data_IF_727451120812
#
_entry.id   IF_727451120812
#
_cell.length_a   1.000
_cell.length_b   1.000
_cell.length_c   1.000
_cell.angle_alpha   90.00
_cell.angle_beta   90.00
_cell.angle_gamma   90.00
#
_symmetry.space_group_name_H-M   'P 1'
#
loop_
_entity.id
_entity.type
_entity.pdbx_description
1 polymer ?
#
# COMPACT_ATOMS: atom_id res chain seq x y z
N UNK A 1 -51.54 18.63 -31.80
CA UNK A 1 -51.71 17.65 -31.40
C UNK A 1 -50.94 16.21 -31.29
N UNK A 2 -50.06 15.89 -32.15
CA UNK A 2 -49.28 14.94 -32.61
C UNK A 2 -48.23 14.80 -31.33
N UNK A 3 -47.49 15.27 -30.65
CA UNK A 3 -46.98 15.28 -29.76
C UNK A 3 -47.43 14.15 -28.11
N UNK A 4 -48.23 14.41 -28.14
CA UNK A 4 -49.00 14.13 -27.01
C UNK A 4 -49.15 12.56 -27.58
N UNK A 5 -50.08 12.38 -28.27
CA UNK A 5 -50.19 10.87 -28.64
C UNK A 5 -49.07 9.80 -28.75
N UNK A 6 -47.80 10.51 -29.47
CA UNK A 6 -46.71 9.91 -29.68
C UNK A 6 -46.01 9.55 -28.32
N UNK A 7 -46.15 10.32 -27.00
CA UNK A 7 -45.44 10.59 -26.33
C UNK A 7 -45.99 9.48 -25.11
N UNK A 8 -48.05 9.23 -25.34
CA UNK A 8 -48.73 8.32 -24.81
C UNK A 8 -48.63 6.58 -25.53
N UNK A 9 -48.00 6.26 -26.94
CA UNK A 9 -47.94 5.40 -27.10
C UNK A 9 -46.64 4.85 -27.17
N UNK A 10 -45.27 5.72 -27.38
CA UNK A 10 -43.92 5.21 -26.27
C UNK A 10 -44.17 4.60 -25.19
N UNK A 11 -44.42 5.44 -23.86
CA UNK A 11 -44.97 4.97 -22.73
C UNK A 11 -45.18 3.73 -22.11
N UNK A 12 -46.64 3.73 -23.43
CA UNK A 12 -47.55 2.16 -23.72
C UNK A 12 -46.62 1.09 -23.69
N UNK A 13 -45.87 1.12 -24.93
CA UNK A 13 -44.94 -0.01 -25.31
C UNK A 13 -43.92 -0.27 -24.43
N UNK A 14 -43.56 0.50 -23.57
CA UNK A 14 -42.54 0.53 -22.71
C UNK A 14 -42.10 -0.15 -21.41
N UNK A 15 -43.86 0.81 -21.60
CA UNK A 15 -44.29 0.01 -19.77
C UNK A 15 -44.62 -1.96 -20.11
N UNK A 16 -45.28 -2.26 -21.85
CA UNK A 16 -45.35 -3.55 -21.28
C UNK A 16 -43.73 -4.75 -21.47
N UNK A 17 -43.09 -3.77 -21.62
CA UNK A 17 -41.57 -4.33 -21.23
C UNK A 17 -40.68 -4.49 -20.27
N UNK A 18 -41.74 -3.66 -19.31
CA UNK A 18 -40.77 -3.24 -17.72
C UNK A 18 -39.83 -2.23 -18.09
N UNK A 19 -39.55 -1.41 -18.72
CA UNK A 19 -38.75 -0.36 -19.49
C UNK A 19 -39.11 1.28 -19.30
N UNK A 20 -38.20 2.04 -18.45
CA UNK A 20 -38.57 3.50 -18.82
C UNK A 20 -37.68 3.72 -20.19
N UNK A 21 -37.92 5.36 -20.10
CA UNK A 21 -37.85 5.85 -21.87
C UNK A 21 -36.56 6.44 -20.77
N UNK A 22 -35.98 6.44 -19.63
CA UNK A 22 -34.69 7.16 -18.62
C UNK A 22 -33.85 6.05 -19.02
N UNK A 23 -34.41 4.40 -18.93
CA UNK A 23 -33.82 3.24 -18.68
C UNK A 23 -32.92 3.04 -20.04
N UNK A 24 -33.67 3.89 -21.37
CA UNK A 24 -33.41 3.56 -22.59
C UNK A 24 -32.33 4.43 -22.97
N UNK A 25 -32.05 5.73 -22.37
CA UNK A 25 -31.19 6.69 -22.70
C UNK A 25 -30.30 6.74 -21.55
N UNK A 26 -30.57 5.76 -20.41
CA UNK A 26 -29.19 5.51 -19.52
C UNK A 26 -28.49 4.08 -20.27
N UNK A 27 -29.06 3.41 -20.99
CA UNK A 27 -28.48 2.13 -21.27
C UNK A 27 -27.27 2.26 -22.74
N UNK A 28 -27.73 3.40 -23.44
CA UNK A 28 -26.94 3.36 -24.31
C UNK A 28 -25.93 5.11 -24.81
N UNK A 29 -25.62 5.54 -23.07
CA UNK A 29 -24.83 6.62 -22.86
C UNK A 29 -24.77 7.52 -23.59
N UNK A 30 -26.06 8.20 -24.23
CA UNK A 30 -26.36 8.25 -25.54
C UNK A 30 -25.49 9.90 -25.46
N UNK A 31 -25.74 11.04 -24.35
CA UNK A 31 -24.77 12.11 -24.11
C UNK A 31 -22.61 12.00 -24.63
N UNK A 32 -22.44 10.68 -24.31
CA UNK A 32 -20.97 10.16 -24.36
C UNK A 32 -20.53 10.00 -25.94
N UNK A 33 -21.68 9.66 -27.13
CA UNK A 33 -21.25 8.96 -27.93
C UNK A 33 -20.44 10.61 -29.24
N UNK A 34 -19.76 10.04 -29.60
CA UNK A 34 -19.47 10.68 -30.86
C UNK A 34 -20.68 12.01 -31.55
N UNK A 35 -19.90 13.27 -31.85
CA UNK A 35 -21.28 13.36 -32.61
C UNK A 35 -21.95 13.50 -34.04
N UNK A 36 -21.14 12.73 -34.92
CA UNK A 36 -21.42 11.90 -35.63
C UNK A 36 -22.41 11.08 -35.89
N UNK A 37 -22.21 10.16 -35.16
CA UNK A 37 -23.41 8.99 -34.33
C UNK A 37 -24.42 9.50 -33.81
N UNK A 38 -24.55 10.32 -33.03
CA UNK A 38 -25.59 11.27 -32.56
C UNK A 38 -26.66 11.55 -33.47
N UNK A 39 -26.02 12.47 -34.69
CA UNK A 39 -26.80 13.01 -35.50
C UNK A 39 -26.98 11.85 -36.48
N UNK A 40 -26.32 10.81 -36.75
CA UNK A 40 -26.89 9.45 -37.76
C UNK A 40 -27.92 8.80 -37.14
N UNK A 41 -27.92 8.64 -35.94
CA UNK A 41 -29.09 8.09 -35.35
C UNK A 41 -30.21 8.95 -35.03
N UNK A 42 -30.54 10.18 -34.91
CA UNK A 42 -31.48 10.94 -35.05
C UNK A 42 -31.86 11.32 -36.81
N UNK A 43 -30.68 11.32 -37.35
CA UNK A 43 -31.42 11.39 -39.16
C UNK A 43 -32.18 10.04 -39.58
N UNK A 44 -31.64 9.10 -39.21
CA UNK A 44 -32.45 7.66 -39.05
C UNK A 44 -33.40 7.69 -38.86
N UNK A 45 -33.74 8.00 -37.30
CA UNK A 45 -35.06 8.41 -36.70
C UNK A 45 -36.08 9.15 -38.20
N UNK A 46 -35.70 10.31 -38.27
CA UNK A 46 -36.11 11.49 -38.95
C UNK A 46 -37.08 10.58 -40.25
N UNK A 47 -35.88 9.51 -41.26
CA UNK A 47 -36.07 8.91 -42.34
C UNK A 47 -37.23 7.61 -42.17
N UNK A 48 -37.57 7.22 -41.06
CA UNK A 48 -38.09 6.37 -40.86
C UNK A 48 -39.84 6.79 -40.29
N UNK A 49 -39.65 8.10 -40.25
CA UNK A 49 -41.49 8.34 -40.00
C UNK A 49 -41.97 9.06 -41.47
N UNK A 50 -41.35 8.22 -42.48
CA UNK A 50 -42.57 8.93 -43.89
C UNK A 50 -42.93 6.91 -43.77
N UNK A 51 -44.20 6.95 -43.65
CA UNK A 51 -45.02 6.95 -45.14
C UNK A 51 -46.56 7.92 -44.80
N UNK A 52 -47.22 8.32 -45.62
CA UNK A 52 -48.66 8.56 -46.59
C UNK A 52 -49.07 10.05 -46.17
N UNK A 53 -48.61 10.44 -47.44
CA UNK A 53 -49.75 11.13 -47.81
C UNK A 53 -49.72 11.87 -49.05
N UNK A 54 -49.57 10.49 -50.05
CA UNK A 54 -50.11 10.95 -51.86
C UNK A 54 -51.43 10.40 -51.83
N UNK A 55 -51.92 11.31 -51.67
CA UNK A 55 -53.55 11.70 -52.91
C UNK A 55 -53.77 12.80 -52.59
N UNK A 56 -54.48 13.14 -53.86
CA UNK A 56 -55.44 14.54 -54.44
C UNK A 56 -55.16 15.91 -54.15
N UNK A 57 -54.26 16.53 -54.81
CA UNK A 57 -55.25 17.21 -56.20
C UNK A 57 -55.74 18.73 -55.51
N UNK A 58 -55.65 19.42 -56.74
CA UNK A 58 -55.57 20.80 -57.22
C UNK A 58 -56.01 21.93 -56.17
N UNK A 59 -55.35 22.60 -56.16
CA UNK A 59 -55.67 24.12 -56.16
C UNK A 59 -54.37 24.92 -56.79
N UNK A 60 -53.84 25.37 -57.69
CA UNK A 60 -54.51 26.04 -58.60
C UNK A 60 -53.79 27.86 -58.23
N UNK A 61 -52.70 28.01 -58.08
CA UNK A 61 -52.07 29.53 -57.83
C UNK A 61 -51.86 29.65 -59.54
N UNK A 62 -52.63 30.36 -60.12
CA UNK A 62 -52.51 31.25 -61.26
C UNK A 62 -53.71 32.44 -60.98
N UNK A 63 -52.92 33.38 -61.23
CA UNK A 63 -53.69 34.84 -62.01
C UNK A 63 -54.58 35.50 -61.35
N UNK A 64 -54.97 36.47 -60.73
CA UNK A 64 -55.38 37.92 -60.92
C UNK A 64 -54.29 38.75 -60.08
N UNK A 65 -53.34 39.19 -60.88
CA UNK A 65 -52.70 40.69 -60.86
C UNK A 65 -53.24 41.40 -62.31
N UNK A 66 -54.87 42.21 -62.19
CA UNK A 66 -54.87 43.29 -62.68
C UNK A 66 -56.44 43.44 -62.24
N UNK A 67 -56.40 44.80 -62.04
CA UNK A 67 -57.61 46.05 -61.17
C UNK A 67 -57.37 45.61 -59.47
N UNK A 68 -57.32 46.35 -58.93
CA UNK A 68 -58.15 47.47 -58.06
C UNK A 68 -56.88 48.52 -57.33
N UNK A 69 -55.95 49.42 -57.87
CA UNK A 69 -55.82 50.53 -57.57
C UNK A 69 -57.10 51.31 -57.35
N UNK A 70 -57.52 51.76 -55.86
CA UNK A 70 -58.28 52.68 -55.38
C UNK A 70 -59.07 52.23 -54.15
N UNK A 71 -58.50 52.92 -53.53
CA UNK A 71 -59.20 52.80 -51.76
C UNK A 71 -58.67 51.77 -50.77
N UNK A 72 -57.18 52.01 -50.19
CA UNK A 72 -56.54 51.38 -49.12
C UNK A 72 -56.92 52.36 -47.83
N UNK A 73 -57.88 51.23 -47.19
CA UNK A 73 -58.72 51.69 -45.65
C UNK A 73 -57.43 52.31 -44.66
N UNK A 74 -57.63 53.32 -43.78
CA UNK A 74 -56.36 54.03 -42.83
C UNK A 74 -56.41 52.71 -41.93
N UNK A 75 -57.51 51.50 -41.75
CA UNK A 75 -57.14 50.25 -40.91
C UNK A 75 -55.90 49.22 -41.48
N UNK A 76 -55.72 49.07 -42.73
CA UNK A 76 -54.53 48.10 -43.11
C UNK A 76 -53.19 48.75 -42.96
N UNK A 77 -53.22 50.12 -42.74
CA UNK A 77 -51.96 50.35 -42.81
C UNK A 77 -51.80 50.39 -40.88
N UNK A 78 -52.84 50.48 -40.12
CA UNK A 78 -52.25 50.42 -38.55
C UNK A 78 -52.21 48.80 -38.43
N UNK A 79 -52.48 47.70 -39.06
CA UNK A 79 -52.94 46.31 -39.32
C UNK A 79 -50.80 45.98 -39.38
N UNK A 80 -50.50 46.30 -40.80
CA UNK A 80 -49.33 46.52 -41.47
C UNK A 80 -48.34 46.74 -40.47
N UNK A 81 -48.50 47.78 -39.98
CA UNK A 81 -47.34 48.26 -39.03
C UNK A 81 -47.42 47.82 -37.74
N UNK A 82 -48.52 47.17 -37.16
CA UNK A 82 -48.40 46.37 -35.84
C UNK A 82 -48.12 44.87 -35.93
N UNK A 83 -48.48 44.09 -37.60
CA UNK A 83 -47.53 43.15 -37.83
C UNK A 83 -45.70 42.93 -38.37
N UNK A 84 -45.57 44.36 -38.55
CA UNK A 84 -44.26 44.26 -38.47
C UNK A 84 -43.35 44.63 -37.69
N UNK A 85 -43.91 45.66 -36.44
CA UNK A 85 -42.98 45.79 -35.36
C UNK A 85 -43.31 44.22 -34.47
N UNK A 86 -44.40 43.69 -34.64
CA UNK A 86 -44.77 42.22 -33.85
C UNK A 86 -43.32 41.08 -34.32
N UNK A 87 -43.27 41.28 -35.92
CA UNK A 87 -42.05 40.33 -36.36
C UNK A 87 -40.95 40.52 -36.17
N UNK A 88 -40.76 41.95 -36.01
CA UNK A 88 -38.93 42.89 -35.28
C UNK A 88 -38.71 42.19 -34.37
N UNK A 89 -39.88 42.73 -33.24
CA UNK A 89 -39.65 42.42 -31.94
C UNK A 89 -39.15 40.89 -31.59
N UNK A 90 -40.23 39.99 -32.46
CA UNK A 90 -39.92 38.55 -32.09
C UNK A 90 -38.46 38.14 -32.49
N UNK A 91 -38.03 38.78 -34.23
CA UNK A 91 -36.72 38.26 -34.43
C UNK A 91 -35.30 38.95 -33.60
N UNK A 92 -35.94 40.45 -32.82
CA UNK A 92 -34.98 40.90 -31.52
C UNK A 92 -34.76 40.24 -30.99
N UNK A 93 -35.71 39.29 -30.24
CA UNK A 93 -36.16 38.60 -29.14
C UNK A 93 -35.08 37.29 -29.83
N UNK A 94 -35.11 36.30 -30.90
CA UNK A 94 -34.62 35.35 -31.00
C UNK A 94 -33.05 35.41 -31.01
N UNK A 95 -33.02 36.76 -31.74
CA UNK A 95 -31.09 37.27 -31.70
C UNK A 95 -30.55 37.23 -30.45
N UNK A 96 -31.55 37.59 -29.61
CA UNK A 96 -30.83 37.92 -27.90
C UNK A 96 -30.89 36.88 -27.19
N UNK A 97 -31.43 36.04 -27.85
CA UNK A 97 -31.62 34.25 -26.86
C UNK A 97 -30.38 33.29 -27.36
N UNK A 98 -29.94 33.58 -28.63
CA UNK A 98 -29.03 33.08 -29.53
C UNK A 98 -27.75 33.68 -28.93
N UNK A 99 -27.31 34.54 -28.69
CA UNK A 99 -26.53 35.57 -28.06
C UNK A 99 -26.51 35.45 -26.84
N UNK A 100 -27.24 35.04 -26.23
CA UNK A 100 -27.39 34.50 -24.53
C UNK A 100 -26.56 33.07 -24.64
N UNK A 101 -27.18 32.31 -25.29
CA UNK A 101 -26.97 31.41 -25.50
C UNK A 101 -25.66 30.91 -25.86
N UNK A 102 -25.03 31.80 -26.75
CA UNK A 102 -23.52 31.31 -27.17
C UNK A 102 -22.42 32.22 -26.18
N UNK A 103 -23.04 32.66 -25.65
CA UNK A 103 -22.18 33.93 -24.44
C UNK A 103 -22.07 32.76 -22.89
N UNK A 104 -23.20 32.15 -22.37
CA UNK A 104 -23.10 31.10 -21.69
C UNK A 104 -22.68 30.29 -22.28
N UNK A 105 -22.04 29.43 -22.96
CA UNK A 105 -21.60 28.30 -24.05
C UNK A 105 -19.82 28.37 -23.65
N UNK A 106 -19.67 29.90 -24.31
CA UNK A 106 -17.93 30.60 -24.07
C UNK A 106 -17.79 30.44 -22.56
N UNK A 107 -18.55 30.95 -21.74
CA UNK A 107 -17.80 30.71 -20.19
C UNK A 107 -17.99 29.32 -19.36
N UNK A 108 -19.00 28.59 -19.92
CA UNK A 108 -18.75 27.48 -19.44
C UNK A 108 -17.73 26.83 -20.41
N UNK A 109 -17.27 26.63 -21.11
CA UNK A 109 -15.86 26.22 -22.13
C UNK A 109 -14.56 26.91 -21.28
N UNK A 110 -14.77 27.83 -21.03
CA UNK A 110 -13.35 28.80 -20.25
C UNK A 110 -13.45 28.21 -18.93
N UNK A 111 -14.90 27.89 -18.12
CA UNK A 111 -14.43 27.44 -16.39
C UNK A 111 -13.94 26.21 -16.89
N UNK A 112 -14.19 25.12 -17.94
CA UNK A 112 -13.76 23.46 -18.37
C UNK A 112 -12.65 23.67 -18.24
N UNK A 113 -11.92 24.58 -19.32
CA UNK A 113 -10.19 24.87 -19.52
C UNK A 113 -9.55 25.09 -18.19
N UNK A 114 -10.41 25.88 -17.07
CA UNK A 114 -9.59 26.92 -15.95
C UNK A 114 -9.62 25.01 -14.68
N UNK A 115 -10.66 24.58 -14.70
CA UNK A 115 -10.65 23.55 -14.00
C UNK A 115 -9.70 22.05 -14.59
N UNK A 116 -9.43 21.66 -16.15
CA UNK A 116 -8.58 21.24 -16.20
C UNK A 116 -7.13 21.54 -16.36
N UNK A 117 -6.81 22.69 -16.19
CA UNK A 117 -5.78 23.18 -15.33
C UNK A 117 -5.12 23.33 -14.13
N UNK A 118 -6.18 23.63 -13.46
CA UNK A 118 -6.48 23.43 -11.67
C UNK A 118 -5.96 21.67 -11.48
N UNK A 119 -6.90 20.88 -12.38
CA UNK A 119 -6.02 19.04 -12.48
C UNK A 119 -4.98 18.72 -12.60
N UNK A 120 -4.29 19.54 -13.86
CA UNK A 120 -3.12 19.11 -14.11
C UNK A 120 -2.00 19.57 -12.82
N UNK A 121 -2.11 21.03 -12.36
CA UNK A 121 -1.09 21.51 -11.24
C UNK A 121 -1.62 20.28 -10.25
N UNK A 122 -2.55 20.23 -9.67
CA UNK A 122 -2.67 19.23 -8.13
C UNK A 122 -2.35 17.83 -8.98
N UNK A 123 -1.87 17.25 -10.16
CA UNK A 123 -1.62 16.05 -9.95
C UNK A 123 -0.18 16.29 -10.33
N UNK A 124 0.30 17.11 -10.63
CA UNK A 124 2.20 17.42 -10.72
C UNK A 124 2.69 17.65 -8.83
N UNK A 125 2.21 18.37 -8.75
CA UNK A 125 1.85 18.80 -7.05
C UNK A 125 1.91 16.86 -6.38
N UNK A 126 1.17 16.07 -6.59
CA UNK A 126 0.99 14.91 -6.13
C UNK A 126 2.18 13.99 -6.58
N UNK A 127 2.69 14.62 -7.90
CA UNK A 127 3.82 13.59 -8.12
C UNK A 127 5.15 13.60 -7.78
N UNK A 128 5.31 15.10 -7.65
CA UNK A 128 6.47 16.18 -6.92
C UNK A 128 6.41 15.52 -5.04
N UNK A 129 5.10 15.53 -4.55
CA UNK A 129 5.16 14.60 -2.99
C UNK A 129 5.37 13.14 -3.18
N UNK A 130 4.82 12.07 -4.27
CA UNK A 130 5.53 10.77 -4.21
C UNK A 130 7.35 11.20 -4.37
N UNK A 131 7.91 11.81 -5.62
CA UNK A 131 8.75 11.40 -6.39
C UNK A 131 10.23 11.79 -4.31
N UNK A 132 9.57 12.75 -4.07
CA UNK A 132 10.35 13.88 -2.60
C UNK A 132 10.48 12.37 -1.56
N UNK A 133 9.05 11.89 -1.37
CA UNK A 133 9.14 10.53 -0.52
C UNK A 133 9.70 9.40 -0.71
N UNK A 134 9.91 9.04 -1.88
CA UNK A 134 10.29 7.84 -2.78
C UNK A 134 12.13 8.32 -2.55
N UNK A 135 12.76 9.31 -2.98
CA UNK A 135 14.11 9.76 -2.57
C UNK A 135 14.40 9.47 -1.27
N UNK A 136 13.47 10.26 -0.17
CA UNK A 136 13.64 10.13 1.10
C UNK A 136 13.74 8.62 1.69
N UNK A 137 13.12 7.72 1.08
CA UNK A 137 13.01 6.75 1.82
C UNK A 137 14.43 5.45 0.97
N UNK A 138 14.89 6.06 0.14
CA UNK A 138 15.80 5.21 -0.40
C UNK A 138 17.27 5.91 0.18
N UNK A 139 16.84 7.00 0.86
CA UNK A 139 18.45 7.92 1.48
C UNK A 139 18.22 6.98 2.65
N UNK A 140 16.95 6.92 3.58
CA UNK A 140 16.84 6.35 4.78
C UNK A 140 17.56 4.86 4.31
N UNK A 141 17.05 4.26 3.70
CA UNK A 141 17.33 2.66 3.49
C UNK A 141 19.32 2.43 3.24
N UNK A 142 19.79 3.56 2.54
CA UNK A 142 21.28 3.71 2.15
C UNK A 142 21.58 3.75 3.33
N UNK A 143 21.77 4.77 4.29
CA UNK A 143 21.91 4.75 5.63
C UNK A 143 21.65 3.82 6.76
N UNK A 144 20.51 3.08 6.55
CA UNK A 144 20.71 1.61 7.56
C UNK A 144 21.50 0.91 6.89
N UNK A 145 21.76 0.67 5.65
CA UNK A 145 22.35 -0.17 5.07
C UNK A 145 24.04 -0.27 5.81
N UNK A 146 24.67 1.45 5.43
CA UNK A 146 26.26 1.85 6.07
C UNK A 146 25.96 1.54 7.35
N UNK A 147 25.24 1.75 8.34
CA UNK A 147 25.35 1.44 9.40
C UNK A 147 25.30 0.15 9.84
N UNK A 148 24.91 -1.10 9.42
CA UNK A 148 24.53 -2.47 9.31
C UNK A 148 25.80 -2.91 9.05
N UNK A 149 26.45 -2.62 7.82
CA UNK A 149 27.91 -2.69 7.16
C UNK A 149 29.32 -2.24 8.56
N UNK A 150 29.17 -1.03 9.36
CA UNK A 150 29.93 -0.62 10.02
C UNK A 150 29.49 -1.60 11.04
N UNK A 151 28.31 -1.92 11.78
CA UNK A 151 28.12 -2.90 13.00
C UNK A 151 28.88 -4.44 12.55
N UNK A 152 28.96 -4.76 11.21
CA UNK A 152 29.40 -5.99 10.75
C UNK A 152 30.69 -6.06 11.15
N UNK A 153 31.55 -4.91 9.93
CA UNK A 153 32.91 -5.01 10.57
C UNK A 153 33.30 -4.82 11.82
N UNK A 154 32.88 -4.06 12.79
CA UNK A 154 33.41 -3.87 14.16
C UNK A 154 33.10 -5.40 14.64
N UNK A 155 31.57 -5.97 14.58
CA UNK A 155 31.87 -7.26 15.56
C UNK A 155 32.62 -8.17 14.80
N UNK A 156 33.04 -8.15 13.76
CA UNK A 156 33.97 -9.16 12.73
C UNK A 156 35.43 -8.95 13.74
N UNK A 157 35.93 -7.68 13.76
CA UNK A 157 37.13 -7.48 14.29
C UNK A 157 37.07 -7.88 15.62
N UNK A 158 35.99 -7.68 16.49
CA UNK A 158 36.02 -8.42 18.24
C UNK A 158 36.39 -9.90 17.88
N UNK A 159 35.25 -10.40 17.15
CA UNK A 159 35.82 -12.12 17.34
C UNK A 159 36.91 -12.64 16.54
N UNK A 160 37.74 -11.67 15.77
CA UNK A 160 39.12 -12.01 15.53
C UNK A 160 39.75 -11.79 16.47
N UNK A 161 39.70 -10.63 17.40
CA UNK A 161 41.12 -10.22 18.90
C UNK A 161 40.32 -11.44 20.02
N UNK A 162 38.84 -11.63 20.22
CA UNK A 162 39.15 -12.77 20.93
C UNK A 162 39.24 -14.11 20.74
N UNK A 163 39.28 -14.65 19.60
CA UNK A 163 39.69 -15.62 18.90
C UNK A 163 41.44 -15.76 19.40
N UNK A 164 41.92 -14.56 18.63
CA UNK A 164 43.49 -13.99 18.92
C UNK A 164 43.70 -14.51 20.69
N UNK A 165 42.59 -13.85 21.35
CA UNK A 165 43.06 -14.04 22.50
C UNK A 165 42.99 -15.16 23.09
N UNK A 166 42.40 -15.67 23.03
CA UNK A 166 41.69 -17.60 23.48
C UNK A 166 43.53 -18.64 22.97
N UNK A 167 43.84 -18.54 22.11
CA UNK A 167 44.49 -19.12 21.48
C UNK A 167 46.01 -18.17 22.65
N UNK A 168 46.33 -17.22 22.64
CA UNK A 168 47.21 -16.73 23.52
C UNK A 168 47.20 -17.15 24.56
N UNK A 169 45.74 -17.52 25.62
CA UNK A 169 45.81 -17.80 26.85
C UNK A 169 46.12 -19.59 26.71
N UNK A 170 45.49 -20.39 26.12
CA UNK A 170 45.99 -21.79 25.83
C UNK A 170 47.55 -21.61 25.65
N UNK A 171 47.86 -21.19 24.98
CA UNK A 171 49.54 -20.99 25.29
C UNK A 171 50.25 -20.86 26.21
N UNK A 172 49.83 -19.42 27.03
CA UNK A 172 50.03 -19.31 28.42
C UNK A 172 49.83 -20.33 29.24
N UNK A 173 48.49 -21.06 29.35
CA UNK A 173 48.66 -22.33 29.90
C UNK A 173 49.11 -23.21 30.09
N UNK A 174 49.45 -23.72 28.62
CA UNK A 174 50.67 -24.70 28.04
C UNK A 174 52.00 -24.08 29.02
N UNK A 175 52.57 -23.45 28.33
CA UNK A 175 53.83 -22.85 29.07
C UNK A 175 53.90 -22.99 30.87
N UNK A 176 53.25 -22.21 31.32
CA UNK A 176 52.71 -22.17 32.67
C UNK A 176 53.04 -24.09 33.24
N UNK A 177 52.34 -24.62 32.70
CA UNK A 177 52.05 -26.29 32.80
C UNK A 177 52.99 -26.64 32.78
N UNK A 178 54.13 -26.85 31.32
CA UNK A 178 55.52 -26.85 31.13
C UNK A 178 56.41 -26.55 32.34
N UNK A 179 56.49 -25.09 32.80
CA UNK A 179 57.23 -24.50 33.74
C UNK A 179 56.84 -25.48 35.20
N UNK A 180 55.98 -25.81 35.42
CA UNK A 180 55.41 -26.25 36.96
C UNK A 180 56.00 -28.02 36.92
N UNK A 181 55.90 -28.74 35.55
CA UNK A 181 56.59 -29.89 35.11
C UNK A 181 58.18 -29.87 35.88
N UNK A 182 58.58 -28.90 34.68
CA UNK A 182 60.00 -28.84 34.94
C UNK A 182 60.41 -28.81 36.46
N UNK A 183 59.47 -27.77 37.14
CA UNK A 183 59.92 -27.36 38.70
C UNK A 183 59.93 -28.97 39.77
N UNK A 184 59.09 -29.37 39.69
CA UNK A 184 58.44 -30.87 39.93
C UNK A 184 59.78 -31.53 39.26
N UNK A 185 60.10 -32.06 38.53
CA UNK A 185 61.12 -32.73 38.27
C UNK A 185 62.69 -32.31 38.82
N UNK A 186 63.02 -31.06 38.96
CA UNK A 186 63.89 -30.74 39.70
C UNK A 186 63.55 -30.86 41.43
N UNK A 187 62.53 -31.05 41.83
CA UNK A 187 62.26 -31.09 42.97
C UNK A 187 62.34 -32.41 43.60
N UNK A 188 61.60 -33.30 42.75
CA UNK A 188 61.49 -35.03 43.24
C UNK A 188 62.41 -35.88 42.41
N UNK A 189 62.87 -35.46 40.90
CA UNK A 189 62.92 -36.76 40.11
C UNK A 189 62.07 -37.06 39.35
N UNK A 190 62.61 -37.31 38.25
CA UNK A 190 61.33 -37.94 37.01
C UNK A 190 60.60 -38.53 37.04
N UNK A 191 60.33 -40.01 37.68
CA UNK A 191 59.38 -40.94 37.90
C UNK A 191 58.53 -39.90 39.38
N UNK A 192 58.75 -39.32 40.31
CA UNK A 192 57.91 -38.65 41.37
C UNK A 192 56.72 -37.67 40.48
N UNK A 193 57.53 -36.87 39.77
CA UNK A 193 57.47 -36.00 38.98
C UNK A 193 55.95 -36.16 38.03
N UNK A 194 56.46 -37.21 37.34
CA UNK A 194 55.49 -37.50 36.46
C UNK A 194 54.09 -38.20 36.96
N UNK A 195 54.01 -39.55 38.04
CA UNK A 195 53.20 -39.58 39.01
C UNK A 195 52.60 -38.86 40.03
N UNK A 196 53.45 -37.47 40.58
CA UNK A 196 52.27 -36.21 40.64
C UNK A 196 51.77 -35.36 39.87
N UNK A 197 52.00 -35.31 38.61
CA UNK A 197 51.21 -34.97 37.39
C UNK A 197 50.08 -36.21 36.74
N UNK A 198 50.05 -37.41 36.95
CA UNK A 198 48.98 -38.20 36.82
C UNK A 198 47.94 -38.07 37.75
N UNK A 199 48.68 -38.02 39.02
CA UNK A 199 47.53 -37.84 40.38
C UNK A 199 46.79 -36.58 39.94
N UNK A 200 47.81 -35.63 39.82
CA UNK A 200 46.81 -34.11 39.52
C UNK A 200 45.54 -34.48 38.64
N UNK A 201 46.03 -34.81 37.55
CA UNK A 201 44.88 -35.20 36.30
C UNK A 201 43.91 -36.00 36.90
N UNK A 202 44.08 -36.79 37.77
CA UNK A 202 43.03 -37.84 38.15
C UNK A 202 42.37 -37.13 39.00
N UNK A 203 42.77 -35.89 40.01
CA UNK A 203 41.64 -35.33 40.98
C UNK A 203 41.32 -34.58 39.96
N UNK A 204 41.57 -33.54 38.91
CA UNK A 204 41.02 -32.68 38.68
C UNK A 204 39.77 -33.91 37.33
N UNK A 205 39.87 -35.28 37.40
CA UNK A 205 38.89 -35.38 36.68
C UNK A 205 37.88 -36.08 37.89
N UNK A 206 38.12 -36.05 38.56
CA UNK A 206 37.48 -36.46 40.17
C UNK A 206 36.14 -34.61 40.12
N UNK A 207 36.93 -34.47 39.86
CA UNK A 207 36.48 -32.69 40.27
C UNK A 207 35.63 -32.16 38.90
N UNK A 208 35.53 -33.33 37.87
CA UNK A 208 34.40 -32.67 36.55
C UNK A 208 33.07 -32.93 37.13
N UNK A 209 32.32 -32.02 36.18
CA UNK A 209 30.78 -31.85 36.46
C UNK A 209 30.36 -33.47 35.65
N UNK A 210 29.34 -34.52 36.70
CA UNK A 210 28.89 -35.60 36.15
C UNK A 210 27.97 -35.46 34.64
N UNK A 211 27.60 -34.11 34.79
CA UNK A 211 26.75 -34.08 33.77
C UNK A 211 27.63 -34.05 32.34
N UNK A 212 28.89 -32.59 32.28
CA UNK A 212 28.61 -32.40 31.16
C UNK A 212 30.55 -33.12 30.70
N UNK A 213 31.07 -33.63 31.99
CA UNK A 213 32.44 -34.08 31.83
C UNK A 213 33.32 -33.42 31.51
N UNK A 214 32.99 -32.22 31.11
CA UNK A 214 34.31 -30.89 30.63
C UNK A 214 34.52 -29.96 31.62
N UNK A 215 33.87 -29.73 32.42
CA UNK A 215 33.73 -28.28 33.20
C UNK A 215 34.19 -28.49 34.68
N UNK A 216 34.48 -28.19 35.37
CA UNK A 216 34.84 -28.38 36.88
C UNK A 216 33.80 -27.85 37.91
N UNK A 217 33.44 -29.36 38.53
CA UNK A 217 32.12 -29.14 39.59
C UNK A 217 32.40 -28.21 40.35
N UNK A 218 31.70 -26.80 40.35
CA UNK A 218 31.57 -25.95 41.40
C UNK A 218 30.24 -25.30 42.06
N UNK A 219 29.18 -26.14 41.63
CA UNK A 219 27.79 -25.79 42.34
C UNK A 219 27.18 -27.01 43.06
N UNK A 220 26.53 -26.70 43.84
CA UNK A 220 26.04 -27.59 45.25
C UNK A 220 24.38 -26.91 45.59
N UNK A 221 23.20 -27.57 44.43
CA UNK A 221 22.08 -26.52 44.08
C UNK A 221 20.95 -26.93 45.34
N UNK A 222 21.15 -28.35 45.06
CA UNK A 222 20.13 -29.23 46.72
C UNK A 222 20.64 -28.99 47.81
N UNK A 223 20.02 -28.87 48.67
CA UNK A 223 20.26 -29.26 50.23
C UNK A 223 20.83 -30.09 50.84
N UNK A 224 21.08 -31.40 49.97
CA UNK A 224 21.65 -32.46 50.24
C UNK A 224 23.40 -32.56 49.70
N UNK A 225 23.72 -31.51 49.76
CA UNK A 225 25.12 -30.47 49.84
C UNK A 225 26.05 -31.14 48.27
N UNK A 226 25.13 -32.22 47.99
CA UNK A 226 25.86 -32.71 46.55
C UNK A 226 26.85 -31.91 45.47
N UNK A 227 27.65 -31.67 45.52
CA UNK A 227 28.73 -30.65 44.90
C UNK A 227 29.58 -31.34 43.65
N UNK A 228 28.92 -31.19 42.79
CA UNK A 228 29.09 -32.19 41.66
C UNK A 228 28.31 -31.39 39.79
N UNK A 229 28.40 -30.12 39.57
CA UNK A 229 27.91 -29.96 38.73
C UNK A 229 28.55 -28.31 38.34
N UNK A 230 28.61 -28.35 37.10
CA UNK A 230 28.96 -26.89 36.68
C UNK A 230 27.89 -26.14 36.93
N UNK A 231 28.17 -25.23 36.70
CA UNK A 231 27.38 -23.57 36.77
C UNK A 231 26.23 -23.26 35.48
N UNK A 232 26.64 -23.78 34.49
CA UNK A 232 25.73 -24.68 33.45
C UNK A 232 25.15 -25.45 33.57
N UNK A 233 25.15 -26.85 34.12
CA UNK A 233 24.73 -27.93 34.11
C UNK A 233 23.55 -27.88 35.52
N UNK A 234 24.27 -26.89 36.79
CA UNK A 234 23.36 -26.78 37.97
C UNK A 234 22.05 -26.12 37.30
N UNK A 235 21.79 -25.11 36.50
CA UNK A 235 20.70 -24.45 36.34
C UNK A 235 19.79 -24.71 35.25
N UNK A 236 20.57 -25.59 34.38
CA UNK A 236 19.35 -26.62 33.75
C UNK A 236 18.53 -27.22 34.40
N UNK A 237 19.18 -28.39 35.34
CA UNK A 237 18.69 -29.42 35.78
C UNK A 237 17.71 -28.61 37.19
N UNK A 238 18.00 -27.72 37.82
CA UNK A 238 17.13 -26.94 38.44
C UNK A 238 15.64 -26.64 37.66
N UNK A 239 16.50 -25.72 37.01
CA UNK A 239 14.75 -24.97 35.77
C UNK A 239 14.09 -26.36 35.50
N UNK A 240 14.59 -27.57 35.07
CA UNK A 240 13.74 -28.48 34.73
C UNK A 240 12.62 -29.31 35.72
N UNK A 241 12.80 -28.71 37.33
CA UNK A 241 12.41 -29.15 38.34
C UNK A 241 12.75 -30.39 38.77
N UNK A 242 13.82 -31.35 38.31
CA UNK A 242 14.13 -32.48 38.65
C UNK A 242 15.12 -32.37 39.99
N UNK A 243 15.08 -33.20 41.06
CA UNK A 243 15.37 -33.78 42.13
C UNK A 243 17.08 -33.80 41.87
N UNK A 244 17.87 -33.65 42.92
CA UNK A 244 19.15 -33.66 42.79
C UNK A 244 19.81 -35.39 42.15
N UNK A 245 20.37 -35.22 40.99
CA UNK A 245 20.79 -36.31 40.28
C UNK A 245 21.12 -37.79 40.87
N UNK A 246 21.80 -37.57 42.55
CA UNK A 246 22.64 -38.42 42.83
C UNK A 246 21.73 -39.23 43.95
N UNK A 247 20.92 -38.47 44.52
CA UNK A 247 19.94 -38.93 45.84
C UNK A 247 18.81 -38.12 45.67
N UNK A 248 18.29 -37.98 44.32
CA UNK A 248 16.85 -37.22 44.28
C UNK A 248 16.16 -36.30 45.43
N UNK A 249 16.65 -35.21 46.01
CA UNK A 249 16.52 -34.60 47.13
C UNK A 249 15.88 -33.64 46.03
N UNK A 250 14.66 -32.98 46.65
CA UNK A 250 14.08 -31.75 45.19
C UNK A 250 14.14 -30.38 46.15
N UNK A 251 14.52 -30.78 47.14
CA UNK A 251 14.99 -29.71 48.05
C UNK A 251 15.65 -27.98 47.13
N UNK A 252 15.83 -27.22 47.17
CA UNK A 252 16.81 -26.51 45.71
C UNK A 252 16.72 -25.65 47.21
N UNK A 253 18.64 -25.41 47.45
CA UNK A 253 18.74 -23.96 47.98
C UNK A 253 18.54 -22.70 47.24
N UNK A 254 18.87 -21.46 47.70
CA UNK A 254 18.72 -20.04 47.50
C UNK A 254 20.17 -20.19 46.15
N UNK A 255 20.00 -19.75 45.25
CA UNK A 255 20.98 -19.63 44.04
C UNK A 255 22.40 -18.96 44.37
N UNK A 256 22.35 -17.75 45.26
CA UNK A 256 23.18 -17.20 45.87
C UNK A 256 24.38 -17.83 46.86
N UNK A 257 23.56 -19.89 47.22
CA UNK A 257 24.71 -20.00 48.03
C UNK A 257 25.25 -21.45 47.42
N UNK A 258 25.00 -21.53 45.73
CA UNK A 258 24.97 -22.80 45.20
C UNK A 258 26.68 -22.87 44.70
N UNK A 259 27.51 -21.60 44.68
CA UNK A 259 29.12 -22.05 44.48
C UNK A 259 29.65 -22.45 45.62
N UNK A 260 30.70 -23.77 45.58
CA UNK A 260 31.10 -24.02 46.26
C UNK A 260 32.38 -24.02 45.61
N UNK A 261 34.05 -24.12 46.75
CA UNK A 261 35.63 -24.04 46.48
C UNK A 261 35.64 -25.47 46.83
N UNK A 262 35.77 -26.29 45.94
CA UNK A 262 36.63 -27.70 46.42
C UNK A 262 38.09 -27.49 46.55
N UNK A 263 38.71 -27.31 47.90
CA UNK A 263 40.18 -27.39 47.70
C UNK A 263 40.77 -28.35 47.61
#
# INVERSE_FOLDING_TARGET
>A
MLFSQFHERLEHNLAKHNLSVKSLLDMYDFPNLPRSIQLNVMNRFHDSLEPQCRRRSSCGVRMLEESLEQQVSPSLFLWRASVFVATRAEAAAKIRVEKQGTQAAEDAISKVKQVAEFQKKVAITRALGRAKREAAAERAQAVLLVKQQAVRSTFAAVLKAVASGRERLTQAIEAERQQHRLALEKAMGSAAAEKALALGKAVDAARACIVCYEDQASQMPYTCQHAMFCNGCAVRIVHAKNGCPICHRRSVRPKKKWRVFLP
#
